data_IF_168866385403
#
_entry.id   IF_168866385403
#
_cell.length_a   1.000
_cell.length_b   1.000
_cell.length_c   1.000
_cell.angle_alpha   90.00
_cell.angle_beta   90.00
_cell.angle_gamma   90.00
#
_symmetry.space_group_name_H-M   'P 1'
#
loop_
_entity.id
_entity.type
_entity.pdbx_description
1 polymer ?
#
# COMPACT_ATOMS: atom_id res chain seq x y z
N UNK A 1 20.95 19.16 -1.91
CA UNK A 1 21.60 19.05 -0.64
C UNK A 1 20.66 19.65 0.51
N UNK A 2 20.00 21.06 -0.04
CA UNK A 2 18.94 21.77 1.07
C UNK A 2 17.71 20.77 1.16
N UNK A 3 17.01 20.33 0.50
CA UNK A 3 16.06 19.76 1.21
C UNK A 3 16.51 18.50 1.57
N UNK A 4 17.79 17.98 1.45
CA UNK A 4 18.27 16.74 2.19
C UNK A 4 18.11 17.52 4.27
N UNK A 5 18.68 18.39 3.98
CA UNK A 5 18.95 19.15 5.28
C UNK A 5 17.49 19.77 5.68
N UNK A 6 16.48 19.97 4.91
CA UNK A 6 15.69 20.12 5.49
C UNK A 6 14.92 18.83 5.94
N UNK A 7 14.69 17.83 5.24
CA UNK A 7 13.75 16.83 5.51
C UNK A 7 14.58 15.97 6.68
N UNK A 8 15.82 15.53 7.14
CA UNK A 8 16.27 15.67 8.62
C UNK A 8 15.94 16.55 9.71
N UNK A 9 15.74 17.77 9.21
CA UNK A 9 15.22 18.69 10.70
C UNK A 9 13.90 18.69 10.27
N UNK A 10 12.75 17.99 9.10
CA UNK A 10 11.79 17.85 9.34
C UNK A 10 11.49 16.51 10.28
N UNK A 11 11.99 15.34 9.97
CA UNK A 11 12.02 13.84 10.66
C UNK A 11 12.76 14.24 12.15
N UNK A 12 13.72 15.19 12.34
CA UNK A 12 14.21 15.56 13.98
C UNK A 12 12.84 16.19 14.90
N UNK A 13 12.07 16.88 14.31
CA UNK A 13 11.24 17.51 14.98
C UNK A 13 9.89 16.71 15.27
N UNK A 14 9.32 16.15 13.54
CA UNK A 14 8.26 15.70 13.91
C UNK A 14 8.17 13.97 14.67
N UNK A 15 9.28 13.56 14.85
CA UNK A 15 9.80 12.00 15.37
C UNK A 15 10.09 12.52 16.56
N UNK A 16 9.48 11.66 17.63
CA UNK A 16 9.82 11.75 19.19
C UNK A 16 11.05 10.70 18.93
N UNK A 17 12.55 10.88 19.84
CA UNK A 17 13.57 10.16 20.10
C UNK A 17 13.27 9.42 21.09
N UNK A 18 11.75 9.53 22.09
CA UNK A 18 11.67 9.06 23.11
C UNK A 18 10.18 8.48 22.99
N UNK A 19 9.08 8.68 22.01
CA UNK A 19 8.36 7.93 22.09
C UNK A 19 8.00 6.26 23.09
N UNK A 20 6.84 5.67 23.61
CA UNK A 20 7.43 4.67 24.05
C UNK A 20 6.97 3.41 23.33
N UNK A 21 8.05 2.62 22.98
CA UNK A 21 8.00 1.45 22.06
C UNK A 21 6.72 1.35 22.28
N UNK A 22 5.46 0.76 21.60
CA UNK A 22 4.84 -0.60 21.41
C UNK A 22 5.42 -1.60 22.33
N UNK A 23 5.05 -2.06 23.62
CA UNK A 23 5.65 -2.79 24.24
C UNK A 23 6.12 -4.33 23.15
N UNK A 24 5.56 -4.55 21.83
CA UNK A 24 5.82 -5.73 21.48
C UNK A 24 7.01 -5.28 20.06
N UNK A 25 6.90 -4.27 20.30
CA UNK A 25 8.08 -3.72 18.59
C UNK A 25 9.06 -3.07 19.20
N UNK A 26 10.21 -3.80 19.89
CA UNK A 26 11.08 -3.05 20.77
C UNK A 26 12.63 -3.53 20.17
N UNK A 27 12.14 -4.20 18.78
CA UNK A 27 13.54 -4.42 18.21
C UNK A 27 13.76 -3.99 17.59
N UNK A 28 13.22 -3.27 16.56
CA UNK A 28 13.23 -2.61 15.34
C UNK A 28 14.48 -1.61 15.09
N UNK A 29 15.37 -2.06 14.42
CA UNK A 29 16.05 -1.28 13.42
C UNK A 29 15.67 -0.54 12.27
N UNK A 30 15.88 1.00 12.65
CA UNK A 30 15.05 1.84 12.09
C UNK A 30 15.45 2.82 10.71
N UNK A 31 16.60 2.15 10.33
CA UNK A 31 16.92 2.65 9.49
C UNK A 31 17.11 1.11 8.28
N UNK A 32 16.67 1.57 6.88
CA UNK A 32 16.81 1.02 5.79
C UNK A 32 18.10 1.02 5.00
N UNK A 33 18.69 -0.64 5.03
CA UNK A 33 19.97 -0.15 4.76
C UNK A 33 20.18 0.70 2.91
N UNK A 34 21.22 1.11 2.54
CA UNK A 34 21.06 1.28 1.07
C UNK A 34 20.66 0.09 0.31
N UNK A 35 20.04 0.41 -0.69
CA UNK A 35 20.04 -0.54 -1.71
C UNK A 35 21.23 -1.29 -2.15
N UNK A 36 21.14 -2.58 -2.62
CA UNK A 36 22.21 -3.63 -2.74
C UNK A 36 22.52 -2.81 -4.38
N UNK A 37 24.12 -3.03 -4.09
CA UNK A 37 24.52 -2.52 -6.19
C UNK A 37 24.04 -3.02 -7.03
N UNK A 38 23.69 -4.96 -6.82
CA UNK A 38 23.01 -5.52 -7.57
C UNK A 38 21.81 -5.08 -7.82
N UNK A 39 20.64 -4.57 -6.76
CA UNK A 39 19.23 -4.09 -6.72
C UNK A 39 19.45 -2.62 -7.65
N UNK A 40 20.79 -1.67 -7.54
CA UNK A 40 20.61 -0.73 -7.65
C UNK A 40 20.72 -0.47 -9.28
N UNK A 41 21.32 -1.71 -10.47
CA UNK A 41 21.33 -1.41 -11.50
C UNK A 41 19.94 -1.65 -12.14
N UNK A 42 19.17 -2.72 -11.34
CA UNK A 42 17.99 -3.33 -11.82
C UNK A 42 17.01 -2.07 -11.76
N UNK A 43 16.87 -1.36 -10.38
CA UNK A 43 16.44 -0.68 -9.97
C UNK A 43 16.11 0.99 -11.41
N UNK A 44 17.59 1.45 -11.70
CA UNK A 44 17.51 2.63 -12.53
C UNK A 44 17.33 1.85 -13.80
N UNK A 45 17.18 0.89 -13.94
CA UNK A 45 17.26 0.68 -15.93
C UNK A 45 15.19 0.39 -15.84
N UNK A 46 14.41 -0.19 -14.61
CA UNK A 46 13.25 -0.07 -14.17
C UNK A 46 12.07 1.35 -14.63
N UNK A 47 13.55 2.03 -13.90
CA UNK A 47 12.76 3.62 -14.12
C UNK A 47 12.77 3.95 -15.53
N UNK A 48 13.71 3.64 -16.04
CA UNK A 48 14.53 4.31 -17.47
C UNK A 48 12.82 3.28 -18.04
N UNK A 49 12.36 2.39 -18.15
CA UNK A 49 11.83 1.23 -18.93
C UNK A 49 10.39 2.17 -18.52
N UNK A 50 9.94 2.95 -17.61
CA UNK A 50 8.89 3.03 -17.16
C UNK A 50 8.87 4.75 -18.13
N UNK A 51 9.59 5.25 -18.18
CA UNK A 51 10.18 6.34 -18.35
C UNK A 51 9.68 7.46 -17.04
N UNK A 52 9.72 7.25 -16.00
CA UNK A 52 9.43 8.06 -14.63
C UNK A 52 10.22 8.03 -13.80
N UNK A 53 10.53 9.20 -13.46
CA UNK A 53 11.47 9.37 -12.17
C UNK A 53 12.76 9.00 -12.48
N UNK A 54 13.60 8.60 -13.32
CA UNK A 54 14.57 8.51 -13.79
C UNK A 54 15.53 9.34 -13.19
N UNK A 55 16.62 9.08 -12.70
CA UNK A 55 17.95 9.63 -12.40
C UNK A 55 18.05 10.65 -13.36
N UNK A 56 18.36 12.18 -13.20
CA UNK A 56 18.91 12.99 -14.24
C UNK A 56 17.36 13.37 -14.51
N UNK A 57 16.33 13.02 -14.68
CA UNK A 57 15.54 13.29 -15.40
C UNK A 57 14.41 13.50 -14.25
N UNK A 58 13.45 14.29 -14.82
CA UNK A 58 12.19 14.90 -13.79
C UNK A 58 12.77 15.45 -12.72
N UNK A 59 14.13 16.04 -12.54
CA UNK A 59 14.31 16.39 -10.90
C UNK A 59 13.06 17.73 -10.62
N UNK A 60 12.72 18.40 -11.14
CA UNK A 60 11.87 18.80 -10.18
C UNK A 60 10.15 18.52 -10.12
N UNK A 61 9.93 17.15 -10.85
CA UNK A 61 8.99 16.38 -10.62
C UNK A 61 9.38 16.10 -9.01
N UNK A 62 10.38 15.21 -9.00
CA UNK A 62 10.92 14.46 -7.84
C UNK A 62 11.31 15.60 -6.44
N UNK A 63 11.46 16.86 -6.67
CA UNK A 63 11.85 18.14 -6.16
C UNK A 63 9.96 18.35 -5.38
N UNK A 64 9.06 18.05 -5.80
CA UNK A 64 7.87 18.77 -5.45
C UNK A 64 7.15 17.19 -4.42
N UNK A 65 7.57 15.98 -5.40
CA UNK A 65 7.54 14.78 -4.62
C UNK A 65 8.15 15.08 -3.43
N UNK A 66 9.42 15.47 -2.78
CA UNK A 66 9.97 15.36 -2.03
C UNK A 66 9.55 16.31 -0.83
N UNK A 67 8.77 17.80 -1.12
CA UNK A 67 8.39 18.95 -0.54
C UNK A 67 6.72 18.42 0.09
N UNK A 68 5.85 17.42 -1.26
CA UNK A 68 4.77 17.40 -0.64
C UNK A 68 4.95 15.84 0.69
N UNK A 69 5.70 14.89 0.11
CA UNK A 69 5.86 13.67 1.01
C UNK A 69 5.57 14.14 2.50
N UNK A 70 7.13 15.86 2.61
CA UNK A 70 7.46 16.24 3.67
C UNK A 70 6.26 16.67 4.12
N UNK A 71 5.70 17.50 3.87
CA UNK A 71 4.09 18.41 4.13
C UNK A 71 3.25 17.59 4.56
N UNK A 72 3.01 16.14 3.94
CA UNK A 72 2.05 15.54 4.62
C UNK A 72 2.34 14.81 5.69
N UNK A 73 3.77 13.98 5.88
CA UNK A 73 4.65 13.59 7.14
C UNK A 73 4.06 14.45 8.25
N UNK A 74 4.67 15.93 7.89
CA UNK A 74 4.04 17.03 8.85
C UNK A 74 2.83 17.07 9.47
N UNK A 75 2.45 17.22 8.36
CA UNK A 75 0.84 18.00 9.07
C UNK A 75 0.07 16.77 9.55
N UNK A 76 0.30 15.51 9.15
CA UNK A 76 -0.91 14.07 10.00
C UNK A 76 0.58 13.55 11.04
N UNK A 77 1.62 14.04 11.82
CA UNK A 77 2.50 13.68 12.79
C UNK A 77 1.44 14.61 13.93
N UNK A 78 1.49 13.61 15.26
CA UNK A 78 1.56 14.37 16.53
C UNK A 78 2.07 15.51 17.06
N UNK A 79 3.08 16.16 16.56
CA UNK A 79 3.79 17.78 16.66
C UNK A 79 4.12 18.40 15.01
N UNK A 80 2.90 18.70 14.48
CA UNK A 80 2.98 19.36 12.98
C UNK A 80 3.43 20.42 13.13
N UNK A 81 4.17 20.96 12.25
CA UNK A 81 5.08 21.60 11.67
C UNK A 81 4.78 22.99 10.68
N UNK A 82 3.57 23.93 10.70
CA UNK A 82 3.57 24.73 9.83
C UNK A 82 4.44 25.58 8.73
N UNK A 83 6.02 25.48 9.28
CA UNK A 83 6.71 25.70 8.24
C UNK A 83 6.85 24.76 6.96
N UNK A 84 6.42 23.50 7.54
CA UNK A 84 7.01 22.39 6.59
C UNK A 84 5.77 21.81 5.78
N UNK A 85 4.64 21.69 6.39
CA UNK A 85 3.06 21.98 6.40
C UNK A 85 2.22 23.60 5.67
N UNK A 86 3.23 24.03 5.19
CA UNK A 86 2.03 25.26 5.04
C UNK A 86 0.55 25.80 4.41
N UNK A 87 -0.08 26.56 4.49
CA UNK A 87 -1.29 26.05 3.76
C UNK A 87 -1.29 26.36 2.35
N UNK A 88 -1.39 25.31 1.80
CA UNK A 88 -1.51 25.38 -0.10
C UNK A 88 -2.52 25.95 -0.63
N UNK A 89 -3.93 26.51 0.27
CA UNK A 89 -4.83 26.98 -0.53
C UNK A 89 -5.16 27.98 -0.47
N UNK A 90 -3.87 29.02 -0.16
CA UNK A 90 -3.71 30.24 -0.30
C UNK A 90 -2.78 30.79 -1.41
N UNK A 91 -2.71 30.21 -2.11
CA UNK A 91 -1.68 30.88 -3.62
C UNK A 91 -1.93 31.19 -4.58
N UNK A 92 -3.48 30.97 -4.80
CA UNK A 92 -4.43 31.87 -5.76
C UNK A 92 -5.04 33.07 -5.66
N UNK A 93 -4.60 33.48 -4.73
CA UNK A 93 -5.50 35.00 -4.89
C UNK A 93 -5.39 36.02 -3.77
N UNK A 94 -4.49 36.87 -3.12
CA UNK A 94 -4.99 37.27 -1.63
C UNK A 94 -4.14 37.51 -0.55
N UNK A 95 -3.42 37.98 -0.42
CA UNK A 95 -3.11 38.42 1.17
C UNK A 95 -2.35 37.55 1.88
N UNK A 96 -1.00 37.80 2.38
CA UNK A 96 -0.08 37.86 3.25
C UNK A 96 -0.75 37.78 4.91
N UNK A 97 -2.35 37.66 4.81
CA UNK A 97 -2.72 37.31 6.35
C UNK A 97 -2.41 35.96 6.68
N UNK A 98 -1.51 35.51 7.52
CA UNK A 98 -0.48 34.12 8.20
C UNK A 98 -1.72 33.78 8.74
N UNK A 99 -2.49 32.03 8.20
CA UNK A 99 -3.14 31.70 8.81
C UNK A 99 -3.20 31.54 10.45
N UNK A 100 -4.68 31.51 11.13
CA UNK A 100 -4.91 32.04 12.67
C UNK A 100 -3.92 30.62 13.43
N UNK A 101 -4.11 30.93 14.39
CA UNK A 101 -3.29 29.50 15.15
C UNK A 101 -4.42 28.90 15.37
N UNK A 102 -5.69 29.06 15.82
CA UNK A 102 -6.90 28.45 15.51
C UNK A 102 -7.19 27.62 14.11
N UNK A 103 -7.10 27.93 13.14
CA UNK A 103 -7.24 27.52 11.75
C UNK A 103 -6.17 26.34 11.61
N UNK A 104 -4.81 27.27 12.15
CA UNK A 104 -3.48 25.71 11.66
C UNK A 104 -3.63 24.74 12.60
N UNK A 105 -4.47 25.08 13.93
CA UNK A 105 -4.79 23.23 14.88
C UNK A 105 -5.93 23.23 14.33
N UNK A 106 -6.80 23.37 13.82
CA UNK A 106 -7.71 22.73 13.30
C UNK A 106 -7.34 22.08 12.02
N UNK A 107 -6.61 22.55 11.15
CA UNK A 107 -6.45 21.72 9.61
C UNK A 107 -5.23 20.85 10.44
N UNK A 108 -4.32 20.52 10.39
CA UNK A 108 -3.76 19.84 11.44
C UNK A 108 -4.11 19.05 12.16
N UNK A 109 -5.82 18.77 12.66
CA UNK A 109 -6.01 18.25 13.47
C UNK A 109 -6.76 16.95 12.60
N UNK A 110 -7.79 17.89 11.17
CA UNK A 110 -8.62 17.50 10.62
C UNK A 110 -7.30 16.41 9.62
N UNK A 111 -6.15 16.80 9.11
CA UNK A 111 -5.20 16.19 8.53
C UNK A 111 -5.10 14.80 9.14
N UNK A 112 -5.11 14.72 10.87
CA UNK A 112 -4.27 13.45 11.58
C UNK A 112 -5.61 12.61 11.62
N UNK A 113 -6.75 13.16 11.91
CA UNK A 113 -7.94 12.43 11.54
C UNK A 113 -8.24 11.55 10.58
N UNK A 114 -8.20 12.17 9.57
CA UNK A 114 -8.48 11.90 8.00
C UNK A 114 -7.18 10.38 7.68
N UNK A 115 -6.09 10.94 7.87
CA UNK A 115 -5.43 9.93 7.60
C UNK A 115 -5.69 8.70 8.80
N UNK A 116 -6.08 8.69 9.77
CA UNK A 116 -6.13 7.93 10.89
C UNK A 116 -7.05 6.67 10.46
N UNK A 117 -8.01 7.63 9.85
CA UNK A 117 -9.63 6.78 9.60
C UNK A 117 -9.34 6.06 8.33
N UNK A 118 -8.23 6.73 7.34
CA UNK A 118 -7.87 5.57 6.23
C UNK A 118 -7.17 4.13 6.85
N UNK A 119 -6.07 4.67 7.60
CA UNK A 119 -5.43 3.53 8.26
C UNK A 119 -6.27 2.65 9.08
N UNK A 120 -6.72 2.91 10.08
CA UNK A 120 -7.42 2.16 10.93
C UNK A 120 -8.67 1.14 9.98
N UNK A 121 -9.33 1.85 9.13
CA UNK A 121 -10.28 1.24 8.32
C UNK A 121 -9.75 0.29 7.60
N UNK A 122 -8.62 0.39 6.83
CA UNK A 122 -7.68 0.24 5.94
C UNK A 122 -7.30 -1.52 6.60
N UNK A 123 -6.35 -0.99 7.74
CA UNK A 123 -6.28 -2.44 8.75
C UNK A 123 -6.79 -3.13 9.28
N UNK A 124 -8.33 -2.93 9.89
CA UNK A 124 -9.12 -3.45 10.01
C UNK A 124 -9.93 -4.79 8.83
N UNK A 125 -9.78 -4.37 8.16
CA UNK A 125 -11.03 -5.16 6.86
C UNK A 125 -9.72 -6.02 6.44
N UNK A 126 -8.93 -5.47 6.00
CA UNK A 126 -7.55 -6.40 5.49
C UNK A 126 -6.77 -6.86 6.72
N UNK A 127 -7.00 -7.15 7.98
CA UNK A 127 -6.91 -8.11 9.18
C UNK A 127 -8.07 -9.14 8.55
N UNK A 128 -8.88 -8.67 8.83
CA UNK A 128 -9.95 -9.80 8.20
C UNK A 128 -9.73 -10.53 7.05
N UNK A 129 -9.51 -10.25 5.99
CA UNK A 129 -9.72 -10.82 4.41
C UNK A 129 -8.07 -11.94 4.70
N UNK A 130 -7.17 -11.39 5.29
CA UNK A 130 -6.15 -11.93 5.92
C UNK A 130 -6.73 -13.47 6.82
N UNK A 131 -7.24 -13.29 7.67
CA UNK A 131 -7.75 -14.12 8.47
C UNK A 131 -8.82 -15.53 7.58
N UNK A 132 -9.38 -14.40 6.61
CA UNK A 132 -10.37 -15.31 5.60
C UNK A 132 -9.78 -16.22 4.61
N UNK A 133 -8.16 -15.72 3.86
CA UNK A 133 -7.74 -16.21 3.26
C UNK A 133 -6.97 -17.84 3.48
N UNK A 134 -6.60 -18.25 4.86
CA UNK A 134 -6.34 -19.06 5.49
C UNK A 134 -7.79 -20.33 5.62
N UNK A 135 -8.70 -19.41 5.44
CA UNK A 135 -10.11 -20.60 5.21
C UNK A 135 -9.88 -21.46 3.71
N UNK A 136 -9.15 -20.69 2.85
CA UNK A 136 -9.21 -21.27 1.11
C UNK A 136 -8.41 -22.78 1.06
N UNK A 137 -9.20 -23.17 0.31
CA UNK A 137 -8.07 -24.57 -0.14
C UNK A 137 -7.23 -24.42 -0.84
N UNK A 138 -5.44 -25.71 -0.58
CA UNK A 138 -4.78 -25.42 -1.46
C UNK A 138 -4.84 -24.89 -2.75
N UNK A 139 -5.61 -25.68 -3.16
CA UNK A 139 -5.74 -25.20 -4.90
C UNK A 139 -5.95 -23.59 -5.29
N UNK A 140 -7.14 -22.92 -4.39
CA UNK A 140 -7.33 -21.89 -4.47
C UNK A 140 -5.91 -20.81 -4.25
N UNK A 141 -4.98 -21.21 -3.30
CA UNK A 141 -3.91 -20.35 -3.11
C UNK A 141 -2.99 -20.57 -3.90
N UNK A 142 -2.79 -21.99 -4.27
CA UNK A 142 -1.96 -22.33 -5.32
C UNK A 142 -2.13 -20.90 -6.84
N UNK A 143 -3.09 -20.74 -6.80
CA UNK A 143 -3.34 -19.57 -8.18
C UNK A 143 -3.01 -18.31 -8.18
N UNK A 144 -3.17 -17.66 -6.78
CA UNK A 144 -2.45 -16.60 -6.10
C UNK A 144 -1.29 -16.31 -7.13
N UNK A 145 0.03 -17.21 -6.47
CA UNK A 145 1.29 -16.93 -6.61
C UNK A 145 1.08 -17.30 -8.04
N UNK A 146 0.48 -17.37 -9.33
CA UNK A 146 1.21 -18.03 -10.17
C UNK A 146 1.44 -17.06 -11.35
N UNK A 147 1.28 -15.97 -10.99
CA UNK A 147 1.45 -14.43 -11.70
C UNK A 147 2.89 -14.01 -10.63
N UNK A 148 3.55 -14.88 -9.79
CA UNK A 148 4.83 -14.41 -9.30
C UNK A 148 5.82 -14.15 -10.24
N UNK A 149 6.70 -12.92 -10.24
CA UNK A 149 8.28 -13.33 -10.89
C UNK A 149 9.09 -14.76 -10.81
N UNK A 150 8.96 -15.16 -9.98
CA UNK A 150 9.52 -16.22 -9.43
C UNK A 150 8.20 -17.23 -9.60
N UNK A 151 8.06 -18.30 -10.43
CA UNK A 151 7.18 -19.24 -10.32
C UNK A 151 6.74 -19.88 -8.96
N UNK A 152 6.27 -19.85 -7.65
CA UNK A 152 5.81 -20.46 -6.28
C UNK A 152 5.29 -21.09 -6.86
N UNK A 153 5.44 -22.73 -6.58
CA UNK A 153 4.73 -23.66 -6.64
C UNK A 153 4.02 -23.73 -5.48
N UNK A 154 3.89 -23.34 -4.17
CA UNK A 154 3.41 -23.38 -2.80
C UNK A 154 2.45 -22.65 -2.97
N UNK A 155 1.33 -23.03 -2.33
CA UNK A 155 0.47 -21.91 -1.53
C UNK A 155 0.80 -21.07 -1.31
N UNK A 156 -0.18 -19.62 -1.50
CA UNK A 156 -0.06 -18.53 -0.62
C UNK A 156 -0.58 -18.34 1.08
N UNK A 157 0.37 -17.94 1.40
CA UNK A 157 0.61 -17.73 2.64
C UNK A 157 0.06 -16.44 3.51
N UNK A 158 -0.54 -16.27 4.07
CA UNK A 158 -1.49 -15.09 4.56
C UNK A 158 -0.25 -14.19 6.02
N UNK A 159 -0.52 -13.27 6.39
CA UNK A 159 -0.08 -12.90 7.51
C UNK A 159 -0.68 -12.45 8.72
N UNK A 160 -2.28 -13.34 9.00
CA UNK A 160 -3.14 -13.29 9.67
C UNK A 160 -2.16 -14.02 10.96
N UNK A 161 -1.54 -14.34 11.03
CA UNK A 161 -1.29 -15.20 12.64
C UNK A 161 -0.46 -13.97 13.32
N UNK A 162 -1.01 -14.64 14.59
CA UNK A 162 -0.06 -13.27 15.84
C UNK A 162 1.30 -13.07 15.74
N UNK A 163 2.43 -14.29 15.14
CA UNK A 163 3.59 -14.41 15.26
C UNK A 163 3.66 -13.44 14.04
N UNK A 164 3.00 -13.12 12.70
CA UNK A 164 3.49 -12.32 12.27
C UNK A 164 2.76 -11.05 12.08
N UNK A 165 2.55 -10.64 12.92
CA UNK A 165 1.68 -9.36 13.23
C UNK A 165 2.49 -7.79 13.07
N UNK A 166 4.57 -8.01 13.23
CA UNK A 166 4.71 -7.07 12.93
C UNK A 166 5.42 -7.08 11.90
N UNK A 167 5.66 -7.78 11.20
CA UNK A 167 5.64 -8.18 9.78
C UNK A 167 4.31 -7.15 8.96
N UNK A 168 3.26 -7.92 9.38
CA UNK A 168 1.85 -7.61 8.74
C UNK A 168 1.67 -5.70 8.95
N UNK A 169 1.82 -5.33 10.06
CA UNK A 169 1.60 -3.82 10.30
C UNK A 169 3.03 -2.91 9.40
N UNK A 170 3.88 -3.49 9.12
CA UNK A 170 4.92 -2.71 8.35
C UNK A 170 4.37 -3.00 6.93
N UNK A 171 3.76 -3.82 6.52
CA UNK A 171 3.59 -3.92 5.33
C UNK A 171 1.94 -3.68 4.74
N UNK A 172 1.04 -3.36 5.78
CA UNK A 172 0.03 -2.64 5.81
C UNK A 172 0.08 -0.88 5.34
N UNK A 173 1.18 -0.67 6.08
CA UNK A 173 1.51 0.69 6.36
C UNK A 173 2.19 1.30 4.79
N UNK A 174 2.39 0.45 3.86
CA UNK A 174 2.74 0.55 2.53
C UNK A 174 1.99 1.11 1.49
N UNK A 175 0.88 0.26 1.95
CA UNK A 175 -0.22 0.65 1.07
C UNK A 175 -1.26 1.89 1.48
N UNK A 176 -1.09 1.51 3.00
CA UNK A 176 -2.38 2.69 3.38
C UNK A 176 -1.48 3.91 3.33
N UNK A 177 -0.06 4.30 3.53
CA UNK A 177 0.67 5.52 3.27
C UNK A 177 0.41 5.94 1.37
N UNK A 178 0.08 5.03 0.19
CA UNK A 178 -0.22 5.42 -0.79
C UNK A 178 -1.10 6.20 -0.95
N UNK A 179 -2.58 5.11 0.00
CA UNK A 179 -3.90 5.94 -0.57
C UNK A 179 -4.06 7.33 0.56
N UNK A 180 -3.45 7.51 1.85
CA UNK A 180 -3.09 8.44 2.52
C UNK A 180 -2.19 9.91 2.03
N UNK A 181 -1.64 9.53 1.21
CA UNK A 181 -0.52 10.25 0.22
C UNK A 181 -1.51 10.94 -0.13
N UNK A 182 -2.11 10.15 -1.31
CA UNK A 182 -2.61 10.94 -2.43
C UNK A 182 -4.04 11.46 -1.89
N UNK A 183 -5.12 10.98 -1.27
CA UNK A 183 -5.90 12.02 -0.27
C UNK A 183 -5.62 13.27 0.00
N UNK A 184 -4.44 13.58 0.95
CA UNK A 184 -3.46 14.40 0.92
C UNK A 184 -3.26 15.72 0.03
N UNK A 185 -2.59 14.86 -0.85
CA UNK A 185 -2.24 15.86 -2.27
C UNK A 185 -3.50 16.15 -3.35
N UNK A 186 -4.73 15.29 -3.29
CA UNK A 186 -6.03 15.39 -3.49
C UNK A 186 -6.62 16.79 -3.17
N UNK A 187 -6.83 17.11 -1.64
CA UNK A 187 -7.30 17.99 -1.32
C UNK A 187 -6.44 19.84 -1.67
N UNK A 188 -5.03 19.41 -1.20
CA UNK A 188 -3.97 19.96 -1.88
C UNK A 188 -4.18 20.97 -3.40
N UNK A 189 -4.51 19.91 -3.70
CA UNK A 189 -4.02 20.01 -5.98
C UNK A 189 -3.10 19.90 -5.89
N UNK A 190 -1.82 19.18 -5.56
CA UNK A 190 -0.74 19.21 -6.04
C UNK A 190 -0.25 17.95 -6.76
N UNK A 191 -1.20 16.76 -6.85
CA UNK A 191 -1.15 15.61 -7.78
C UNK A 191 -0.01 15.86 -9.33
N UNK A 192 -0.92 16.72 -9.68
CA UNK A 192 -0.04 17.33 -11.02
C UNK A 192 1.22 18.04 -11.04
N UNK A 193 1.44 18.71 -10.06
CA UNK A 193 2.97 19.11 -10.04
C UNK A 193 4.12 18.31 -9.85
N UNK A 194 3.47 16.83 -9.17
CA UNK A 194 4.41 15.72 -8.77
C UNK A 194 4.17 14.48 -10.00
N UNK A 195 3.80 15.21 -11.07
CA UNK A 195 3.55 14.32 -12.16
C UNK A 195 3.14 13.09 -11.72
N UNK A 196 1.78 12.83 -11.35
CA UNK A 196 0.72 12.24 -11.01
C UNK A 196 -0.92 13.11 -12.29
N UNK A 197 -1.33 12.49 -12.58
CA UNK A 197 -2.06 13.15 -13.79
C UNK A 197 -3.32 11.99 -14.10
N UNK A 198 -4.46 12.07 -12.84
CA UNK A 198 -5.33 11.05 -12.83
C UNK A 198 -6.78 11.31 -13.89
N UNK A 199 -7.01 10.37 -13.93
CA UNK A 199 -8.63 10.38 -15.12
C UNK A 199 -9.61 10.99 -14.19
N UNK A 200 -10.68 10.84 -14.58
CA UNK A 200 -11.88 11.61 -13.66
C UNK A 200 -12.42 10.34 -12.87
N UNK A 201 -12.70 9.00 -13.48
CA UNK A 201 -13.20 7.88 -12.92
C UNK A 201 -11.61 7.84 -11.17
N UNK A 202 -10.56 7.92 -11.46
CA UNK A 202 -9.50 7.80 -10.08
C UNK A 202 -10.06 9.01 -9.71
N UNK A 203 -10.20 10.27 -10.46
CA UNK A 203 -10.02 11.59 -9.60
C UNK A 203 -11.43 11.62 -7.86
N UNK A 204 -12.87 11.16 -8.96
CA UNK A 204 -13.58 10.95 -8.47
C UNK A 204 -13.83 9.94 -7.05
N UNK A 205 -12.98 8.72 -7.54
CA UNK A 205 -12.64 7.83 -6.67
C UNK A 205 -12.05 8.58 -5.34
N UNK A 206 -10.84 9.51 -5.46
CA UNK A 206 -10.54 10.03 -4.43
C UNK A 206 -11.03 10.66 -3.54
N UNK A 207 -11.65 11.73 -4.29
CA UNK A 207 -12.79 12.57 -3.84
C UNK A 207 -13.70 11.90 -2.71
N UNK A 208 -14.30 10.81 -3.47
CA UNK A 208 -15.32 9.71 -2.34
C UNK A 208 -14.80 9.71 -1.00
N UNK A 209 -13.46 9.16 -1.30
CA UNK A 209 -12.37 8.89 0.22
C UNK A 209 -12.46 9.93 0.58
N UNK A 210 -12.04 11.05 0.51
CA UNK A 210 -11.79 12.07 1.33
C UNK A 210 -13.45 12.96 1.75
N UNK A 211 -14.70 12.80 1.14
CA UNK A 211 -15.69 13.09 1.39
C UNK A 211 -16.30 11.80 2.51
N UNK A 212 -16.68 11.36 1.76
CA UNK A 212 -17.04 9.93 3.63
C UNK A 212 -15.80 9.92 4.79
N UNK A 213 -14.86 9.80 4.01
CA UNK A 213 -14.07 9.95 5.88
C UNK A 213 -14.30 11.17 6.41
N UNK A 214 -14.81 12.68 5.91
CA UNK A 214 -15.47 13.75 6.56
C UNK A 214 -16.49 13.50 7.42
N UNK A 215 -17.52 12.76 6.73
CA UNK A 215 -18.60 12.41 7.09
C UNK A 215 -18.85 11.68 8.50
N UNK A 216 -17.59 10.92 8.88
CA UNK A 216 -17.35 10.15 10.16
C UNK A 216 -16.74 10.72 11.04
N UNK A 217 -17.39 10.59 12.21
CA UNK A 217 -16.13 11.08 13.90
C UNK A 217 -15.77 10.01 14.33
N UNK A 218 -14.30 10.46 14.60
CA UNK A 218 -13.65 8.97 15.11
C UNK A 218 -14.07 8.50 16.50
N UNK A 219 -15.46 8.77 17.42
CA UNK A 219 -15.90 7.92 18.23
C UNK A 219 -16.39 6.98 17.89
N UNK A 220 -15.78 5.97 18.27
CA UNK A 220 -16.32 4.36 18.14
C UNK A 220 -15.80 4.32 16.84
N UNK A 221 -14.78 4.24 16.34
CA UNK A 221 -13.89 3.49 15.11
C UNK A 221 -13.50 2.74 15.63
N UNK A 222 -12.92 2.06 16.89
CA UNK A 222 -12.39 1.24 17.50
C UNK A 222 -13.95 -0.06 18.24
N UNK A 223 -14.99 0.95 18.43
CA UNK A 223 -15.85 0.02 18.99
C UNK A 223 -16.93 -0.38 18.00
N UNK A 224 -16.80 -0.09 16.55
CA UNK A 224 -17.89 0.08 15.62
C UNK A 224 -17.10 0.29 14.46
N UNK A 225 -16.03 -1.07 13.72
CA UNK A 225 -15.54 -0.90 12.06
C UNK A 225 -16.95 -0.70 10.94
N UNK A 226 -18.10 -1.52 11.47
CA UNK A 226 -18.98 -1.45 9.94
C UNK A 226 -19.11 0.29 9.76
N UNK A 227 -18.80 0.82 10.59
CA UNK A 227 -19.36 2.55 10.25
C UNK A 227 -18.36 2.83 9.30
N UNK A 228 -17.54 2.35 9.16
CA UNK A 228 -16.31 2.78 8.09
C UNK A 228 -15.78 1.90 7.42
N UNK A 229 -17.30 1.26 6.85
CA UNK A 229 -17.22 0.10 5.81
C UNK A 229 -17.52 0.52 4.27
N UNK A 230 -17.96 1.59 4.71
CA UNK A 230 -17.87 2.39 3.01
C UNK A 230 -16.68 2.94 2.74
N UNK A 231 -16.28 3.94 3.61
CA UNK A 231 -14.64 3.96 3.59
C UNK A 231 -14.01 2.96 2.94
N UNK A 232 -13.91 1.65 3.27
CA UNK A 232 -13.00 0.96 3.15
C UNK A 232 -13.56 0.18 1.79
N UNK A 233 -14.85 0.50 0.79
CA UNK A 233 -15.58 -0.06 -0.11
C UNK A 233 -14.75 0.36 -1.13
N UNK A 234 -14.64 2.17 -0.60
CA UNK A 234 -14.26 3.01 -1.69
C UNK A 234 -13.09 2.92 -2.03
N UNK A 235 -12.02 2.47 -1.02
CA UNK A 235 -10.44 2.27 -1.30
C UNK A 235 -10.87 0.76 -1.88
N UNK A 236 -10.95 -0.25 -1.53
CA UNK A 236 -10.89 -1.07 -1.90
C UNK A 236 -11.17 -0.69 -3.40
N UNK A 237 -12.17 -0.03 -3.81
CA UNK A 237 -12.78 -0.02 -5.19
C UNK A 237 -11.70 0.78 -6.19
N UNK A 238 -10.63 1.85 -4.96
CA UNK A 238 -9.83 2.49 -6.06
C UNK A 238 -8.79 1.60 -6.18
N UNK A 239 -8.14 0.36 -5.17
CA UNK A 239 -6.77 -0.11 -5.30
C UNK A 239 -7.32 -1.22 -6.85
N UNK A 240 -8.56 -1.58 -6.71
CA UNK A 240 -8.64 -2.83 -7.72
C UNK A 240 -8.77 -1.73 -9.08
N UNK A 241 -9.45 -0.60 -9.47
CA UNK A 241 -9.11 0.08 -10.81
C UNK A 241 -7.84 0.02 -10.89
N UNK A 242 -6.97 1.23 -10.06
CA UNK A 242 -5.47 0.57 -10.23
C UNK A 242 -4.34 -0.34 -11.07
N UNK A 243 -5.03 -1.35 -10.60
CA UNK A 243 -4.65 -2.76 -10.67
C UNK A 243 -5.22 -3.76 -12.14
N UNK A 244 -6.49 -3.08 -12.08
CA UNK A 244 -7.04 -4.07 -13.29
C UNK A 244 -7.60 -3.11 -14.85
N UNK A 245 -6.30 -1.78 -14.86
CA UNK A 245 -6.27 -0.87 -15.90
C UNK A 245 -5.11 -1.62 -16.84
N UNK A 246 -5.61 -1.45 -18.57
CA UNK A 246 -5.02 -1.84 -19.18
C UNK A 246 -4.17 -0.68 -20.25
N UNK A 247 -3.06 -0.88 -20.54
CA UNK A 247 -2.08 -0.08 -21.15
C UNK A 247 -1.35 1.53 -20.98
N UNK A 248 -1.17 1.28 -19.41
CA UNK A 248 -0.75 2.62 -18.64
C UNK A 248 0.69 3.20 -18.72
N UNK A 249 0.35 4.19 -18.70
CA UNK A 249 1.50 5.24 -18.68
C UNK A 249 1.64 5.64 -17.07
N UNK A 250 3.36 5.36 -16.87
CA UNK A 250 3.46 5.55 -15.45
C UNK A 250 3.03 6.47 -14.70
N UNK A 251 2.85 8.18 -15.35
CA UNK A 251 1.76 9.53 -14.83
C UNK A 251 0.70 9.01 -15.04
N UNK A 252 -0.32 8.26 -15.23
CA UNK A 252 -1.58 8.09 -15.69
C UNK A 252 -2.10 7.05 -14.34
N UNK A 253 -1.20 6.18 -13.47
CA UNK A 253 -1.60 5.28 -13.08
C UNK A 253 -0.84 5.26 -11.31
N UNK A 254 -1.26 5.34 -10.51
CA UNK A 254 -0.99 5.40 -8.69
C UNK A 254 -0.09 4.75 -8.57
N UNK A 255 -0.39 3.40 -8.75
CA UNK A 255 0.23 1.74 -8.38
C UNK A 255 1.95 2.34 -8.83
N UNK A 256 2.12 2.37 -9.93
CA UNK A 256 3.11 2.67 -10.96
C UNK A 256 4.13 3.92 -10.78
N UNK A 257 3.49 5.19 -10.43
CA UNK A 257 3.45 6.37 -9.84
C UNK A 257 4.50 6.17 -8.58
N UNK A 258 3.51 5.48 -7.42
CA UNK A 258 3.50 5.25 -6.46
C UNK A 258 5.22 4.17 -6.17
N UNK A 259 5.53 2.72 -6.57
CA UNK A 259 6.48 2.15 -6.91
C UNK A 259 7.54 3.14 -7.65
N UNK A 260 7.43 3.89 -8.76
CA UNK A 260 8.50 4.47 -8.99
C UNK A 260 9.08 5.42 -7.86
N UNK A 261 8.38 5.94 -7.31
CA UNK A 261 8.59 6.76 -6.16
C UNK A 261 9.37 5.97 -4.90
N UNK A 262 9.07 5.38 -4.42
CA UNK A 262 9.68 4.25 -3.87
C UNK A 262 10.74 3.82 -4.18
N UNK A 263 11.47 3.27 -5.39
CA UNK A 263 12.48 3.17 -6.25
C UNK A 263 13.53 4.27 -5.95
N UNK A 264 13.08 5.21 -6.59
CA UNK A 264 14.12 6.71 -6.79
C UNK A 264 14.38 6.66 -5.58
N UNK A 265 13.58 7.05 -4.42
CA UNK A 265 13.36 7.35 -2.83
C UNK A 265 14.77 6.28 -2.54
N UNK A 266 14.84 4.79 -3.26
CA UNK A 266 15.83 4.11 -2.58
C UNK A 266 17.30 4.26 -3.36
N UNK A 267 17.33 4.69 -4.49
CA UNK A 267 18.10 4.97 -5.13
C UNK A 267 19.06 6.16 -4.63
N UNK A 268 18.50 6.93 -3.63
CA UNK A 268 18.71 8.20 -3.92
C UNK A 268 20.50 8.31 -3.25
N UNK A 269 21.18 9.09 -3.84
CA UNK A 269 22.91 9.61 -3.80
C UNK A 269 23.31 9.93 -2.28
N UNK A 270 21.80 10.72 -1.50
CA UNK A 270 22.04 11.89 -0.72
C UNK A 270 21.73 11.04 0.68
N UNK A 271 22.16 9.70 0.72
CA UNK A 271 22.08 8.86 2.12
C UNK A 271 21.02 7.93 2.05
N UNK A 272 20.85 7.40 3.47
CA UNK A 272 19.65 6.15 3.32
C UNK A 272 18.13 6.69 2.78
N UNK A 273 17.38 5.73 2.33
CA UNK A 273 16.08 5.65 1.44
C UNK A 273 15.22 7.03 2.02
N UNK A 274 15.13 8.06 1.54
CA UNK A 274 14.31 9.40 1.58
C UNK A 274 12.98 9.12 2.41
N UNK A 275 12.44 8.27 1.49
CA UNK A 275 11.08 8.21 2.18
C UNK A 275 10.48 7.23 3.16
N UNK A 276 11.58 6.42 3.83
CA UNK A 276 11.91 5.28 4.60
C UNK A 276 12.78 5.88 5.99
N UNK A 277 13.11 7.20 5.75
CA UNK A 277 14.16 7.80 7.33
C UNK A 277 13.11 8.31 8.19
N UNK A 278 13.11 8.69 9.41
CA UNK A 278 12.46 8.81 10.38
C UNK A 278 12.07 7.62 11.62
N UNK A 279 11.68 8.44 12.76
CA UNK A 279 10.93 7.54 13.68
C UNK A 279 9.63 8.15 14.26
N UNK A 280 8.12 7.25 13.32
CA UNK A 280 7.09 8.06 13.72
C UNK A 280 6.01 7.60 14.81
N UNK A 281 5.99 8.57 15.44
CA UNK A 281 4.89 7.98 16.77
C UNK A 281 3.30 7.87 15.54
N UNK A 282 2.92 6.67 16.06
CA UNK A 282 1.98 5.42 14.70
C UNK A 282 2.09 5.80 13.09
N UNK A 283 2.92 5.49 13.01
CA UNK A 283 4.10 5.30 11.50
C UNK A 283 2.78 5.50 10.72
N UNK A 284 3.46 6.30 9.62
CA UNK A 284 3.05 7.18 8.10
C UNK A 284 3.83 6.21 7.19
N UNK A 285 5.07 5.52 7.57
CA UNK A 285 5.32 4.19 6.46
C UNK A 285 6.52 3.30 7.49
N UNK A 286 6.80 2.38 7.18
CA UNK A 286 7.52 1.81 8.27
C UNK A 286 8.87 2.08 7.59
N UNK A 287 10.13 2.39 8.80
CA UNK A 287 11.11 2.34 8.49
C UNK A 287 12.58 1.01 8.10
N UNK A 288 12.16 0.39 8.17
CA UNK A 288 12.73 -0.73 8.18
C UNK A 288 12.75 -1.79 6.98
N UNK A 289 11.91 -1.28 5.73
CA UNK A 289 11.41 -2.24 4.81
C UNK A 289 12.21 -2.15 3.86
N UNK A 290 12.57 -2.96 3.04
CA UNK A 290 13.38 -2.47 1.76
C UNK A 290 12.92 -2.11 0.29
N UNK A 291 13.06 -1.98 -0.62
CA UNK A 291 12.82 -1.73 -1.91
C UNK A 291 11.63 -3.41 -2.57
N UNK A 292 12.72 -4.17 -1.80
CA UNK A 292 11.92 -5.35 -2.07
C UNK A 292 10.82 -6.32 -1.83
N UNK A 293 11.48 -5.72 -0.17
CA UNK A 293 10.05 -5.97 0.56
C UNK A 293 9.18 -4.98 0.57
N UNK A 294 9.26 -3.74 -0.35
CA UNK A 294 8.35 -3.06 -0.54
C UNK A 294 7.09 -3.22 -1.46
N UNK A 295 8.03 -4.18 -3.07
CA UNK A 295 7.31 -4.53 -3.99
C UNK A 295 6.32 -6.03 -3.15
N UNK A 296 6.52 -6.57 -2.52
CA UNK A 296 6.28 -7.89 -1.67
C UNK A 296 5.12 -7.85 -1.03
N UNK A 297 4.86 -6.84 0.12
CA UNK A 297 4.08 -5.81 1.32
C UNK A 297 2.96 -5.76 -0.06
N UNK A 298 3.03 -4.66 -1.08
CA UNK A 298 2.10 -4.64 -2.39
C UNK A 298 1.43 -5.97 -2.87
N UNK A 299 2.16 -6.64 -3.26
CA UNK A 299 1.45 -8.08 -4.23
C UNK A 299 1.17 -9.12 -2.95
N UNK A 300 1.46 -8.66 -1.95
CA UNK A 300 1.31 -9.46 -0.28
C UNK A 300 -0.26 -9.31 -0.54
N UNK A 301 -0.76 -7.72 -0.51
CA UNK A 301 -2.15 -7.48 0.10
C UNK A 301 -3.48 -7.65 -1.41
N UNK A 302 -2.70 -7.32 -2.62
CA UNK A 302 -3.50 -7.45 -4.00
C UNK A 302 -3.54 -8.74 -3.80
N UNK A 303 -2.71 -9.75 -3.79
CA UNK A 303 -3.50 -11.03 -3.75
C UNK A 303 -4.74 -11.14 -2.43
N UNK A 304 -4.33 -10.74 -1.27
CA UNK A 304 -5.54 -10.77 -0.22
C UNK A 304 -6.98 -10.15 -1.00
N UNK A 305 -6.89 -8.92 -1.02
CA UNK A 305 -7.71 -7.92 -1.81
C UNK A 305 -8.46 -8.94 -3.29
N UNK A 306 -7.52 -8.88 -3.83
CA UNK A 306 -8.28 -9.70 -5.23
C UNK A 306 -8.89 -10.95 -4.99
N UNK A 307 -8.59 -11.70 -3.85
CA UNK A 307 -9.17 -12.98 -3.19
C UNK A 307 -10.49 -12.88 -3.11
N UNK A 308 -10.22 -11.87 -1.67
CA UNK A 308 -11.77 -11.07 -1.41
C UNK A 308 -12.58 -10.91 -2.41
N UNK A 309 -12.22 -10.06 -3.53
CA UNK A 309 -13.14 -9.61 -4.31
C UNK A 309 -13.56 -10.42 -5.18
N UNK A 310 -12.90 -11.38 -5.47
CA UNK A 310 -13.39 -12.84 -6.60
C UNK A 310 -14.46 -13.32 -5.95
N UNK A 311 -14.62 -13.20 -4.77
CA UNK A 311 -15.70 -14.25 -3.58
C UNK A 311 -16.78 -13.28 -3.48
N UNK A 312 -16.57 -11.88 -2.85
CA UNK A 312 -17.55 -10.84 -2.86
C UNK A 312 -17.99 -10.35 -3.61
N UNK A 313 -17.63 -10.12 -5.20
CA UNK A 313 -18.60 -9.66 -6.05
C UNK A 313 -18.92 -11.00 -6.83
N UNK A 314 -19.30 -12.54 -6.45
CA UNK A 314 -19.56 -13.07 -7.37
C UNK A 314 -21.13 -13.54 -7.09
N UNK A 315 -21.93 -12.71 -7.89
CA UNK A 315 -23.31 -12.98 -8.14
C UNK A 315 -23.92 -14.04 -8.34
N UNK A 316 -23.21 -14.97 -7.67
CA UNK A 316 -24.15 -16.22 -7.87
C UNK A 316 -24.97 -17.58 -6.87
N UNK A 317 -25.87 -18.14 -6.94
CA UNK A 317 -26.35 -19.11 -6.38
C UNK A 317 -25.18 -19.69 -5.42
N UNK A 318 -24.64 -20.58 -6.14
CA UNK A 318 -23.14 -21.42 -5.86
C UNK A 318 -22.40 -20.73 -4.69
N UNK A 319 -22.38 -19.55 -4.30
CA UNK A 319 -21.67 -18.71 -3.95
C UNK A 319 -21.80 -19.14 -2.37
N UNK A 320 -23.11 -19.27 -2.10
CA UNK A 320 -23.48 -19.58 -0.53
C UNK A 320 -22.87 -21.37 0.06
N UNK A 321 -22.91 -21.74 -1.01
CA UNK A 321 -22.61 -23.48 -1.05
C UNK A 321 -20.76 -22.99 -0.54
N UNK A 322 -19.84 -22.34 -1.32
CA UNK A 322 -18.64 -22.06 -0.89
C UNK A 322 -18.34 -21.50 0.33
N UNK A 323 -19.11 -20.46 0.53
CA UNK A 323 -19.28 -19.96 1.68
C UNK A 323 -19.25 -20.75 3.05
N UNK A 324 -20.47 -21.19 3.10
CA UNK A 324 -20.70 -22.81 3.75
C UNK A 324 -19.47 -23.23 4.47
N UNK A 325 -18.64 -24.00 3.71
CA UNK A 325 -17.30 -24.70 3.40
C UNK A 325 -16.21 -24.10 4.00
N UNK A 326 -16.08 -22.73 3.40
CA UNK A 326 -15.57 -21.62 4.25
C UNK A 326 -15.56 -21.47 5.22
N UNK A 327 -16.80 -21.32 6.10
CA UNK A 327 -16.66 -20.80 7.23
C UNK A 327 -16.72 -22.22 8.37
N UNK A 328 -16.99 -23.59 7.87
CA UNK A 328 -16.63 -24.57 8.42
C UNK A 328 -15.40 -25.05 9.22
N UNK A 329 -14.41 -23.68 7.94
CA UNK A 329 -12.58 -24.16 8.27
C UNK A 329 -12.24 -23.56 9.93
N UNK A 330 -11.39 -24.66 10.55
CA UNK A 330 -11.43 -23.52 12.23
C UNK A 330 -10.24 -22.78 11.94
N UNK A 331 -10.11 -21.55 11.82
CA UNK A 331 -8.53 -20.66 11.72
C UNK A 331 -8.12 -20.20 13.48
N UNK A 332 -8.48 -21.19 14.67
CA UNK A 332 -8.15 -20.37 16.11
C UNK A 332 -6.43 -20.47 16.10
N UNK A 333 -5.89 -21.31 15.56
CA UNK A 333 -4.36 -21.28 15.30
C UNK A 333 -3.78 -20.14 15.48
N UNK A 334 -4.29 -19.62 14.42
CA UNK A 334 -3.81 -17.58 14.17
C UNK A 334 -3.44 -17.26 15.11
N UNK A 335 -4.35 -17.41 16.51
CA UNK A 335 -4.16 -16.59 17.93
C UNK A 335 -3.38 -17.35 18.72
N UNK A 336 -2.60 -18.42 18.42
CA UNK A 336 -1.98 -19.34 19.24
C UNK A 336 -0.15 -18.68 19.46
N UNK A 337 -0.44 -18.02 19.90
CA UNK A 337 1.50 -17.67 20.34
C UNK A 337 2.03 -18.08 20.03
N UNK A 338 1.86 -19.68 20.53
CA UNK A 338 2.98 -20.50 20.47
C UNK A 338 2.85 -21.90 18.89
N UNK A 339 1.72 -21.25 18.61
CA UNK A 339 1.08 -22.71 17.52
C UNK A 339 2.42 -22.42 16.53
N UNK A 340 2.05 -23.09 15.61
CA UNK A 340 2.48 -23.26 14.31
C UNK A 340 1.38 -22.95 13.09
N UNK A 341 2.10 -22.89 11.82
CA UNK A 341 0.73 -22.89 10.76
C UNK A 341 0.89 -24.58 10.08
N UNK A 342 -0.65 -25.04 10.33
CA UNK A 342 -1.09 -26.36 9.72
C UNK A 342 -0.04 -26.68 8.19
N UNK A 343 0.35 -27.84 8.65
CA UNK A 343 0.85 -28.75 7.13
C UNK A 343 0.37 -28.29 5.95
N UNK A 344 0.56 -27.82 4.88
CA UNK A 344 -0.56 -28.02 3.41
C UNK A 344 -1.24 -29.09 3.33
N UNK A 345 -0.44 -30.22 3.71
CA UNK A 345 -0.12 -31.72 3.16
C UNK A 345 -1.38 -32.37 4.10
N UNK A 346 -2.45 -31.55 5.14
CA UNK A 346 -3.29 -32.21 5.53
C UNK A 346 -4.65 -31.20 4.97
N UNK A 347 -4.13 -30.11 4.29
CA UNK A 347 -5.64 -29.70 3.42
C UNK A 347 -6.08 -30.64 2.08
N UNK A 348 -6.96 -31.95 2.59
CA UNK A 348 -7.62 -32.41 1.87
C UNK A 348 -8.78 -32.36 0.84
N UNK A 349 -8.79 -30.33 0.65
CA UNK A 349 -10.20 -30.64 -0.03
C UNK A 349 -9.67 -31.06 -1.56
N UNK A 350 -9.79 -31.57 -2.35
CA UNK A 350 -9.99 -32.01 -3.59
C UNK A 350 -10.34 -30.48 -4.64
N UNK A 351 -11.77 -29.98 -4.13
CA UNK A 351 -12.71 -28.82 -4.61
C UNK A 351 -12.70 -29.39 -6.29
N UNK A 352 -13.34 -30.91 -6.39
CA UNK A 352 -14.19 -31.58 -7.23
C UNK A 352 -15.67 -30.73 -7.85
N UNK A 353 -16.12 -30.07 -6.46
CA UNK A 353 -17.43 -30.02 -6.98
C UNK A 353 -17.54 -28.92 -8.36
N UNK A 354 -18.81 -28.58 -8.55
CA UNK A 354 -19.27 -27.54 -9.97
C UNK A 354 -19.40 -26.69 -9.42
N UNK A 355 -19.57 -26.11 -7.84
CA UNK A 355 -19.42 -24.62 -7.03
C UNK A 355 -18.27 -24.61 -7.16
N UNK A 356 -17.20 -25.44 -6.55
CA UNK A 356 -16.09 -25.08 -6.39
C UNK A 356 -14.78 -24.62 -7.45
N UNK A 357 -15.18 -25.60 -8.74
CA UNK A 357 -14.41 -25.26 -10.29
C UNK A 357 -14.93 -23.84 -10.59
N UNK A 358 -16.21 -23.43 -10.61
CA UNK A 358 -16.57 -22.27 -10.88
C UNK A 358 -15.82 -21.14 -10.65
N UNK A 359 -16.06 -21.08 -8.65
CA UNK A 359 -14.47 -20.75 -7.61
C UNK A 359 -13.66 -20.55 -8.08
N UNK A 360 -12.62 -21.36 -8.19
CA UNK A 360 -11.49 -21.60 -8.73
C UNK A 360 -11.37 -21.00 -9.92
N UNK A 361 -11.94 -21.16 -11.00
CA UNK A 361 -12.32 -20.20 -12.63
C UNK A 361 -12.16 -18.93 -12.70
N UNK A 362 -12.89 -18.47 -11.39
CA UNK A 362 -13.45 -16.80 -11.16
C UNK A 362 -12.22 -16.51 -10.41
N UNK A 363 -11.65 -16.83 -9.24
CA UNK A 363 -10.25 -16.70 -8.68
C UNK A 363 -9.08 -16.68 -9.77
N UNK A 364 -8.90 -17.29 -10.64
CA UNK A 364 -8.10 -17.66 -11.65
C UNK A 364 -8.33 -16.50 -12.51
N UNK A 365 -9.68 -16.01 -13.07
CA UNK A 365 -9.57 -14.81 -13.69
C UNK A 365 -9.38 -13.27 -13.28
N UNK A 366 -9.62 -13.51 -11.86
CA UNK A 366 -9.42 -11.86 -11.35
C UNK A 366 -7.81 -11.85 -11.26
N UNK A 367 -7.13 -12.79 -10.45
CA UNK A 367 -5.57 -13.16 -10.80
C UNK A 367 -4.84 -13.03 -12.11
N UNK A 368 -5.30 -13.50 -13.10
CA UNK A 368 -5.09 -13.20 -14.22
C UNK A 368 -5.32 -11.98 -14.85
N UNK A 369 -6.57 -11.10 -14.88
CA UNK A 369 -6.80 -9.42 -15.09
C UNK A 369 -5.65 -8.74 -14.04
N UNK A 370 -6.00 -8.72 -12.37
CA UNK A 370 -5.46 -8.28 -11.99
C UNK A 370 -3.98 -8.26 -11.20
N UNK A 371 -3.33 -9.36 -11.28
CA UNK A 371 -1.86 -9.32 -10.64
C UNK A 371 -0.69 -9.74 -11.78
N UNK A 372 -1.25 -9.36 -12.94
CA UNK A 372 0.23 -9.27 -13.38
C UNK A 372 -0.03 -10.22 -15.25
N UNK A 373 -1.10 -10.98 -15.06
CA UNK A 373 -1.23 -11.75 -16.20
C UNK A 373 -1.27 -10.99 -17.71
N UNK A 374 -1.77 -9.35 -17.55
CA UNK A 374 -1.88 -9.30 -18.69
C UNK A 374 -0.24 -8.46 -19.04
N UNK A 375 -0.04 -8.01 -20.16
CA UNK A 375 1.52 -7.44 -19.99
C UNK A 375 1.07 -6.29 -20.23
N UNK A 376 1.98 -5.20 -19.34
CA UNK A 376 1.86 -3.94 -19.16
C UNK A 376 0.89 -3.16 -18.11
N UNK A 377 0.14 -4.00 -17.49
CA UNK A 377 -0.24 -3.70 -16.44
C UNK A 377 0.39 -2.88 -15.25
N UNK A 378 -0.16 -2.45 -14.08
CA UNK A 378 0.32 -2.06 -13.10
C UNK A 378 1.31 -3.15 -12.51
N UNK A 379 0.26 -4.17 -12.11
CA UNK A 379 1.04 -5.21 -11.48
C UNK A 379 2.18 -5.72 -12.07
N UNK A 380 1.89 -6.16 -13.37
CA UNK A 380 3.15 -6.44 -14.37
C UNK A 380 4.40 -5.89 -14.64
N UNK A 381 4.37 -4.36 -14.12
CA UNK A 381 5.27 -3.63 -13.97
C UNK A 381 5.57 -3.71 -12.94
N UNK A 382 5.38 -4.05 -11.86
CA UNK A 382 5.65 -4.42 -10.01
C UNK A 382 6.71 -5.84 -9.81
N UNK A 383 6.09 -6.63 -10.93
CA UNK A 383 6.89 -7.77 -11.45
C UNK A 383 8.13 -7.58 -12.04
N UNK A 384 7.92 -7.27 -12.93
CA UNK A 384 9.25 -6.85 -13.74
C UNK A 384 10.28 -5.74 -13.14
N UNK A 385 9.79 -5.06 -12.22
CA UNK A 385 10.91 -4.67 -10.97
C UNK A 385 11.73 -5.62 -10.60
N UNK A 386 10.88 -6.37 -9.41
CA UNK A 386 11.71 -7.79 -9.39
C UNK A 386 12.66 -8.36 -9.82
N UNK A 387 12.14 -8.77 -11.25
CA UNK A 387 13.36 -9.21 -12.35
C UNK A 387 14.07 -8.89 -12.62
N UNK A 388 14.28 -7.40 -12.91
CA UNK A 388 15.33 -6.32 -12.81
C UNK A 388 16.36 -6.57 -11.67
N UNK A 389 15.47 -6.21 -10.70
CA UNK A 389 16.55 -6.81 -9.43
C UNK A 389 17.76 -7.73 -9.26
N UNK A 390 16.66 -9.01 -9.09
CA UNK A 390 17.27 -10.58 -9.59
C UNK A 390 18.30 -10.53 -10.11
N UNK A 391 18.74 -9.69 -11.11
CA UNK A 391 19.22 -9.72 -12.52
C UNK A 391 19.19 -11.30 -13.15
N UNK A 392 17.98 -11.63 -13.41
CA UNK A 392 17.05 -12.81 -14.10
C UNK A 392 17.10 -12.33 -15.70
N UNK A 393 17.91 -12.32 -16.28
CA UNK A 393 17.96 -11.73 -17.88
C UNK A 393 16.50 -12.78 -18.08
N UNK A 394 15.50 -12.20 -18.58
CA UNK A 394 14.70 -12.52 -19.03
C UNK A 394 14.78 -13.48 -20.16
N UNK A 395 14.84 -14.95 -20.45
CA UNK A 395 14.55 -15.38 -21.43
C UNK A 395 12.51 -14.89 -21.79
N UNK A 396 12.72 -14.23 -22.22
CA UNK A 396 11.50 -13.54 -23.05
C UNK A 396 10.96 -14.78 -23.96
N UNK A 397 10.06 -15.78 -23.88
CA UNK A 397 8.97 -16.74 -24.50
C UNK A 397 8.19 -17.19 -23.93
N UNK A 398 6.69 -17.01 -24.05
CA UNK A 398 5.92 -17.80 -24.58
C UNK A 398 5.02 -16.95 -25.32
N UNK A 399 4.75 -17.23 -26.71
CA UNK A 399 3.66 -16.79 -27.39
C UNK A 399 2.11 -17.21 -27.24
#
# INVERSE_FOLDING_TARGET
>A
MENSKLYKLVLERVTQPDAKRDAGLAEDIYDVPPVADEDRTGCERWLQQIYLLSPGFNNETWENIRRNWIAYISATSDHPDSTLAPDGKTVWGGGTNGESKRHKKQRFRTDREERRKIQITFWNEVDCLEGLTERWPRAARVVLNHMDPEPNQGAFQSLAAIWDRSKRRRYQAILTSLVGFLVYSMDRGTLEEMGLYLDEDDAESLFDIVAISAMHDMRGLETKPSKFRLVWQTIESFLLAMMDREEILAENNPLIWWMAILVRSALSADGPDFISRGRFDKNILPMDVDVRERAEAMRHYFKVIVLGHAFWSWESEQRLQVQTELDMVNNLWLNDENGCRPFESRDLRDCSTPEWQAMIARVWHEVYSMLGGRRGSAVWWMNMLEKEMSGVKGLVYWS
#
